data_IF_063544362586
#
_entry.id   IF_063544362586
#
_cell.length_a   1.000
_cell.length_b   1.000
_cell.length_c   1.000
_cell.angle_alpha   90.00
_cell.angle_beta   90.00
_cell.angle_gamma   90.00
#
_symmetry.space_group_name_H-M   'P 1'
#
loop_
_entity.id
_entity.type
_entity.pdbx_description
1 polymer ?
#
# COMPACT_ATOMS: atom_id res chain seq x y z
N UNK A 1 -9.41 14.00 9.21
CA UNK A 1 -7.99 12.78 8.62
C UNK A 1 -8.17 12.57 6.98
N UNK A 2 -7.20 13.36 6.50
CA UNK A 2 -7.02 13.49 5.06
C UNK A 2 -7.20 11.19 4.56
N UNK A 3 -7.61 10.91 3.46
CA UNK A 3 -7.50 9.70 2.75
C UNK A 3 -6.74 9.04 3.22
N UNK A 4 -4.95 9.93 2.63
CA UNK A 4 -3.36 9.25 2.08
C UNK A 4 -3.06 9.58 3.68
N UNK A 5 -2.91 10.49 4.54
CA UNK A 5 -3.01 10.57 5.89
C UNK A 5 -3.33 9.09 6.92
N UNK A 6 -4.60 8.80 6.60
CA UNK A 6 -4.59 7.67 7.15
C UNK A 6 -4.19 6.44 6.54
N UNK A 7 -3.80 6.41 5.12
CA UNK A 7 -3.48 5.37 4.74
C UNK A 7 -1.63 5.26 5.24
N UNK A 8 -1.17 6.54 5.30
CA UNK A 8 0.04 6.63 5.62
C UNK A 8 0.80 6.16 7.37
N UNK A 9 -0.34 6.70 7.82
CA UNK A 9 -0.51 6.05 9.72
C UNK A 9 -1.20 4.83 9.87
N UNK A 10 -1.89 4.15 8.61
CA UNK A 10 -2.05 2.44 8.96
C UNK A 10 -1.19 1.88 8.67
N UNK A 11 -0.41 2.57 7.48
CA UNK A 11 0.82 1.17 7.11
C UNK A 11 1.85 1.76 7.98
N UNK A 12 2.25 2.62 8.39
CA UNK A 12 3.45 2.89 9.88
C UNK A 12 3.00 2.04 10.84
N UNK A 13 1.75 2.05 11.60
CA UNK A 13 1.24 0.59 12.07
C UNK A 13 1.22 -0.74 11.88
N UNK A 14 1.37 -0.75 10.80
CA UNK A 14 1.95 -2.21 10.43
C UNK A 14 3.22 -2.64 10.40
N UNK A 15 4.08 -1.73 9.96
CA UNK A 15 5.48 -1.87 10.14
C UNK A 15 5.93 -2.04 11.62
N UNK A 16 5.19 -1.18 12.42
CA UNK A 16 5.95 -1.13 13.55
C UNK A 16 5.33 -2.53 14.50
N UNK A 17 4.43 -3.15 13.93
CA UNK A 17 3.60 -4.54 14.44
C UNK A 17 4.21 -5.89 13.89
N UNK A 18 5.79 -5.47 13.05
CA UNK A 18 6.90 -6.71 12.52
C UNK A 18 6.25 -6.90 11.58
N UNK A 19 5.07 -6.41 10.54
CA UNK A 19 4.92 -7.03 9.61
C UNK A 19 5.85 -6.48 7.99
N UNK A 20 6.84 -7.47 7.58
CA UNK A 20 7.33 -6.63 6.29
C UNK A 20 6.48 -6.28 5.48
N UNK A 21 8.04 -5.11 5.34
CA UNK A 21 6.70 -4.29 3.89
C UNK A 21 7.71 -3.85 2.83
N UNK A 22 7.47 -4.03 1.72
CA UNK A 22 8.73 -3.52 0.51
C UNK A 22 8.78 -2.02 0.61
N UNK A 23 9.78 -2.58 0.16
CA UNK A 23 10.84 -1.25 0.06
C UNK A 23 10.13 -0.16 -0.46
N UNK A 24 9.49 -0.27 -1.91
CA UNK A 24 8.97 0.55 -2.75
C UNK A 24 7.65 0.96 -2.36
N UNK A 25 7.02 0.25 -1.25
CA UNK A 25 5.69 0.32 -0.41
C UNK A 25 5.99 1.59 0.49
N UNK A 26 7.53 1.40 1.26
CA UNK A 26 7.67 2.01 2.41
C UNK A 26 8.20 3.37 1.58
N UNK A 27 8.65 3.80 0.58
CA UNK A 27 9.35 4.90 -0.12
C UNK A 27 7.72 5.77 -0.82
N UNK A 28 6.77 4.75 -1.03
CA UNK A 28 5.82 5.59 -1.74
C UNK A 28 4.90 6.12 -0.36
N UNK A 29 4.90 5.32 1.07
CA UNK A 29 4.31 6.21 2.18
C UNK A 29 5.53 7.45 2.52
N UNK A 30 6.64 7.28 2.51
CA UNK A 30 7.64 8.38 2.74
C UNK A 30 7.16 9.72 1.82
N UNK A 31 7.13 9.34 0.60
CA UNK A 31 6.87 10.56 -0.49
C UNK A 31 5.34 11.21 -0.58
N UNK A 32 4.33 10.42 -0.24
CA UNK A 32 2.82 10.89 0.81
C UNK A 32 3.25 12.01 1.68
N UNK A 33 3.91 11.38 2.59
CA UNK A 33 4.26 12.31 4.37
C UNK A 33 5.04 13.17 3.89
N UNK A 34 5.74 13.16 2.61
CA UNK A 34 6.88 14.26 2.85
C UNK A 34 5.97 15.34 1.94
N UNK A 35 5.06 15.12 1.16
CA UNK A 35 4.30 15.80 -0.33
C UNK A 35 3.02 16.25 0.99
N UNK A 36 2.87 16.58 1.97
CA UNK A 36 1.89 16.75 2.59
C UNK A 36 0.37 16.24 2.59
N UNK A 37 0.48 14.45 2.59
CA UNK A 37 -0.38 13.27 1.97
C UNK A 37 -1.27 13.96 0.73
N UNK A 38 -0.88 14.52 -0.02
CA UNK A 38 -1.33 14.90 -1.83
C UNK A 38 -0.58 14.18 -2.48
N UNK A 39 -1.16 13.45 -2.90
CA UNK A 39 -1.12 12.06 -4.18
C UNK A 39 -0.71 12.57 -5.33
N UNK A 40 -1.29 13.52 -5.52
CA UNK A 40 -0.97 14.66 -7.10
C UNK A 40 0.05 15.22 -7.23
N UNK A 41 0.59 15.69 -5.61
CA UNK A 41 1.88 16.36 -5.58
C UNK A 41 3.13 15.55 -5.93
N UNK A 42 3.01 14.53 -4.89
CA UNK A 42 4.34 12.84 -5.46
C UNK A 42 4.59 12.63 -6.70
N UNK A 43 3.39 13.24 -7.85
CA UNK A 43 3.70 12.75 -9.20
C UNK A 43 4.69 14.30 -9.72
N UNK A 44 4.09 15.45 -9.29
CA UNK A 44 4.05 16.90 -9.71
C UNK A 44 5.79 17.05 -8.65
N UNK A 45 6.16 15.98 -8.06
CA UNK A 45 7.41 16.35 -7.45
C UNK A 45 8.33 17.06 -8.00
N UNK A 46 9.12 18.24 -7.65
CA UNK A 46 9.95 19.08 -8.41
C UNK A 46 11.66 18.80 -8.17
N UNK A 47 11.77 17.70 -7.22
CA UNK A 47 13.42 17.37 -6.89
C UNK A 47 13.44 16.06 -7.16
N UNK A 48 13.37 15.88 -9.03
CA UNK A 48 13.82 15.11 -9.48
C UNK A 48 15.48 14.82 -9.71
N UNK A 49 15.91 15.71 -9.65
CA UNK A 49 17.70 15.32 -9.54
C UNK A 49 18.69 15.52 -8.48
N UNK A 50 17.10 15.73 -7.34
CA UNK A 50 18.10 15.91 -6.19
C UNK A 50 17.72 14.80 -5.25
N UNK A 51 16.38 14.15 -5.48
CA UNK A 51 15.70 13.38 -4.22
C UNK A 51 16.32 11.44 -4.61
N UNK A 52 16.78 11.10 -4.47
CA UNK A 52 17.40 9.84 -4.66
C UNK A 52 16.11 8.73 -4.65
N UNK A 53 15.57 9.30 -4.01
CA UNK A 53 13.84 7.70 -3.79
C UNK A 53 12.81 8.61 -5.43
N UNK A 54 13.08 9.74 -5.56
CA UNK A 54 12.27 10.25 -7.23
C UNK A 54 11.82 8.88 -7.98
N UNK A 55 12.81 7.97 -8.80
CA UNK A 55 12.56 6.80 -9.40
C UNK A 55 11.86 5.72 -8.79
N UNK A 56 12.11 5.94 -7.41
CA UNK A 56 10.87 4.73 -6.74
C UNK A 56 9.76 5.59 -6.10
N UNK A 57 9.21 6.48 -6.17
CA UNK A 57 8.12 7.49 -5.25
C UNK A 57 6.80 7.03 -6.19
N UNK A 58 6.76 6.41 -7.10
CA UNK A 58 5.51 5.47 -7.42
C UNK A 58 5.43 4.69 -7.22
N UNK A 59 6.44 3.69 -6.33
CA UNK A 59 5.67 2.12 -5.55
C UNK A 59 5.50 1.18 -6.73
N UNK A 60 5.97 1.60 -7.75
CA UNK A 60 5.43 0.40 -9.26
C UNK A 60 6.93 -0.32 -9.33
N UNK A 61 7.06 -1.92 -8.97
CA UNK A 61 7.78 -2.51 -9.37
C UNK A 61 7.42 -2.79 -10.60
N UNK A 62 8.40 -2.34 -11.81
CA UNK A 62 9.07 -2.88 -13.29
C UNK A 62 8.57 -4.09 -13.29
N UNK A 63 9.31 -5.01 -12.55
CA UNK A 63 9.04 -6.49 -12.55
C UNK A 63 8.32 -6.96 -11.58
N UNK A 64 7.38 -7.78 -13.32
CA UNK A 64 6.26 -8.62 -13.48
C UNK A 64 6.03 -9.52 -12.26
N UNK A 65 4.98 -9.64 -11.27
CA UNK A 65 4.56 -10.17 -10.95
C UNK A 65 3.33 -9.55 -10.20
N UNK A 66 1.95 -9.45 -10.96
CA UNK A 66 0.88 -8.70 -10.48
C UNK A 66 -0.13 -10.00 -9.86
N UNK A 67 0.29 -10.50 -8.75
CA UNK A 67 -0.11 -11.42 -7.67
C UNK A 67 -0.84 -10.84 -6.66
N UNK A 68 -2.02 -10.55 -6.66
CA UNK A 68 -3.15 -10.65 -5.41
C UNK A 68 -4.61 -10.45 -6.06
N UNK A 69 -5.42 -10.54 -6.52
CA UNK A 69 -6.33 -10.15 -6.70
C UNK A 69 -7.51 -11.45 -7.48
N UNK A 70 -6.89 -12.65 -6.29
CA UNK A 70 -8.39 -13.81 -6.91
C UNK A 70 -7.51 -14.72 -5.70
N UNK A 71 -7.80 -14.90 -4.34
CA UNK A 71 -7.76 -15.84 -3.54
C UNK A 71 -8.22 -15.67 -1.91
N UNK A 72 -9.25 -14.67 -1.88
CA UNK A 72 -10.00 -14.46 -0.92
C UNK A 72 -11.55 -14.65 -0.27
N UNK A 73 -12.08 -14.92 -2.15
CA UNK A 73 -13.49 -14.60 -2.40
C UNK A 73 -14.12 -16.24 -1.74
N UNK A 74 -13.19 -17.14 -2.31
CA UNK A 74 -13.71 -18.50 -2.51
C UNK A 74 -13.21 -19.23 -1.24
N UNK A 75 -12.66 -18.95 0.06
CA UNK A 75 -12.59 -19.21 1.08
C UNK A 75 -13.74 -18.88 2.44
N UNK A 76 -14.35 -17.67 1.47
CA UNK A 76 -14.93 -16.85 2.48
C UNK A 76 -16.41 -17.89 1.92
N UNK A 77 -16.56 -18.01 1.03
CA UNK A 77 -18.04 -18.93 0.84
C UNK A 77 -18.25 -20.37 0.78
N UNK A 78 -17.53 -20.98 1.17
CA UNK A 78 -17.43 -22.13 1.67
C UNK A 78 -17.50 -22.01 3.20
N UNK A 79 -16.85 -20.68 4.02
CA UNK A 79 -17.43 -21.09 5.11
C UNK A 79 -18.84 -20.06 5.46
N UNK A 80 -19.66 -20.00 4.48
CA UNK A 80 -20.94 -19.61 4.61
C UNK A 80 -22.00 -20.95 4.45
N UNK A 81 -21.45 -21.40 3.72
CA UNK A 81 -22.27 -22.92 3.58
C UNK A 81 -21.76 -23.71 4.96
N UNK A 82 -21.05 -23.79 5.65
CA UNK A 82 -20.62 -24.94 6.59
C UNK A 82 -21.76 -24.32 7.63
N UNK A 83 -21.97 -22.70 7.90
CA UNK A 83 -22.82 -22.31 9.04
C UNK A 83 -24.49 -23.02 8.91
N UNK A 84 -24.48 -23.07 7.48
CA UNK A 84 -25.98 -23.00 7.26
C UNK A 84 -26.71 -24.38 7.53
N UNK A 85 -25.61 -25.67 8.12
CA UNK A 85 -26.19 -27.04 8.13
C UNK A 85 -25.84 -27.35 9.26
N UNK A 86 -26.06 -26.45 10.12
CA UNK A 86 -25.56 -26.82 11.88
C UNK A 86 -26.84 -25.96 12.29
N UNK A 87 -27.76 -24.94 11.52
CA UNK A 87 -29.26 -25.09 12.21
C UNK A 87 -30.69 -25.83 11.93
#
# INVERSE_FOLDING_TARGET
>A
MNKYEKLVKNFVQKANSGIRVSATKAIRMYCLDCMGYQYKEVDRCPSQLRCPLFHFRKGKNTTGISNTKKKVSEISLRNLSERKSKE
#
